data_IF_635869908384
#
_entry.id   IF_635869908384
#
_cell.length_a   1.000
_cell.length_b   1.000
_cell.length_c   1.000
_cell.angle_alpha   90.00
_cell.angle_beta   90.00
_cell.angle_gamma   90.00
#
_symmetry.space_group_name_H-M   'P 1'
#
loop_
_entity.id
_entity.type
_entity.pdbx_description
1 polymer ?
#
# COMPACT_ATOMS: atom_id res chain seq x y z
N UNK A 1 5.07 -7.85 49.21
CA UNK A 1 5.52 -6.89 48.20
C UNK A 1 5.18 -5.53 48.30
N UNK A 2 5.69 -4.70 48.66
CA UNK A 2 5.17 -3.22 49.31
C UNK A 2 5.05 -2.35 47.75
N UNK A 3 3.95 -1.35 47.31
CA UNK A 3 4.06 -0.64 46.34
C UNK A 3 4.53 0.51 47.04
N UNK A 4 5.47 1.69 46.98
CA UNK A 4 5.72 2.95 46.84
C UNK A 4 4.55 3.85 46.73
N UNK A 5 3.83 4.59 47.34
CA UNK A 5 2.80 5.88 47.48
C UNK A 5 4.37 6.58 47.18
N UNK A 6 4.05 7.79 46.34
CA UNK A 6 4.59 9.12 46.10
C UNK A 6 3.58 10.36 44.54
N UNK A 7 2.57 10.80 44.79
CA UNK A 7 1.76 12.00 44.01
C UNK A 7 2.69 13.02 44.93
N UNK A 8 3.31 14.28 43.63
CA UNK A 8 3.83 15.26 43.82
C UNK A 8 3.03 16.37 43.06
N UNK A 9 2.26 16.92 43.76
CA UNK A 9 1.63 18.18 42.88
C UNK A 9 2.39 19.06 42.89
N UNK A 10 2.90 19.79 42.10
CA UNK A 10 3.32 21.10 41.17
C UNK A 10 2.06 22.32 41.72
N UNK A 11 1.96 22.90 42.65
CA UNK A 11 1.76 24.46 42.33
C UNK A 11 2.68 25.26 41.49
N UNK A 12 1.66 26.16 40.78
CA UNK A 12 2.55 27.26 40.17
C UNK A 12 1.40 28.63 39.93
N UNK A 13 1.46 29.31 41.05
CA UNK A 13 0.54 30.35 41.28
C UNK A 13 1.78 31.21 41.37
N UNK A 14 1.19 32.43 40.46
CA UNK A 14 1.70 34.18 40.74
C UNK A 14 3.27 34.26 40.87
N UNK A 15 3.40 34.74 40.03
CA UNK A 15 4.10 36.32 39.77
C UNK A 15 3.15 37.27 38.50
N UNK A 16 2.40 38.22 39.15
CA UNK A 16 2.16 39.39 38.43
C UNK A 16 2.78 40.80 38.67
N UNK A 17 3.15 41.16 37.76
CA UNK A 17 2.98 42.65 37.38
C UNK A 17 3.62 43.55 36.59
N UNK A 18 3.34 44.44 35.58
CA UNK A 18 3.54 45.66 35.42
C UNK A 18 4.55 45.90 34.62
N UNK A 19 4.14 45.95 33.32
CA UNK A 19 4.77 47.45 32.45
C UNK A 19 3.40 47.51 31.34
N UNK A 20 2.88 48.63 31.29
CA UNK A 20 1.92 49.52 30.41
C UNK A 20 2.27 49.10 28.64
N UNK A 21 1.36 49.54 27.78
CA UNK A 21 0.07 50.16 27.97
C UNK A 21 0.52 51.21 26.75
N UNK A 22 0.66 51.29 25.43
CA UNK A 22 0.79 52.17 24.51
C UNK A 22 1.15 51.36 23.32
N UNK A 23 0.00 50.55 22.83
CA UNK A 23 0.15 50.24 21.32
C UNK A 23 -0.49 49.85 20.67
N UNK A 24 -1.98 49.82 21.15
CA UNK A 24 -3.32 48.98 21.24
C UNK A 24 -4.60 49.43 19.54
N UNK A 25 -3.74 50.51 18.73
CA UNK A 25 -5.15 50.99 18.19
C UNK A 25 -4.16 51.59 16.49
N UNK A 26 -2.87 50.57 16.74
CA UNK A 26 -2.21 51.02 15.25
C UNK A 26 -1.73 50.01 14.93
N UNK A 27 -2.02 48.64 15.62
CA UNK A 27 -1.16 47.69 15.37
C UNK A 27 -2.71 46.59 14.72
N UNK A 28 -3.52 46.91 14.49
CA UNK A 28 -5.08 46.19 13.89
C UNK A 28 -4.61 46.41 11.92
N UNK A 29 -4.31 47.31 11.70
CA UNK A 29 -3.97 48.14 10.59
C UNK A 29 -2.98 47.38 9.33
N UNK A 30 -2.08 46.68 10.10
CA UNK A 30 -0.55 45.89 10.09
C UNK A 30 -0.72 44.91 10.27
N UNK A 31 -1.55 43.72 10.46
CA UNK A 31 -1.70 42.42 10.31
C UNK A 31 -2.64 42.43 9.18
N UNK A 32 -3.61 43.00 8.77
CA UNK A 32 -4.02 42.48 8.04
C UNK A 32 -3.38 42.44 6.40
N UNK A 33 -2.26 43.01 6.39
CA UNK A 33 -1.45 43.42 5.01
C UNK A 33 -0.38 41.84 4.85
N UNK A 34 -0.10 41.69 6.09
CA UNK A 34 0.79 40.57 6.03
C UNK A 34 0.14 39.08 6.08
N UNK A 35 -0.96 39.16 5.99
CA UNK A 35 -1.34 37.69 6.06
C UNK A 35 -1.72 37.26 4.41
N UNK A 36 -1.71 38.32 3.67
CA UNK A 36 -2.06 37.73 2.03
C UNK A 36 -0.90 37.05 1.45
N UNK A 37 0.22 37.29 1.75
CA UNK A 37 1.53 37.19 1.28
C UNK A 37 1.77 35.81 1.76
N UNK A 38 0.85 35.80 3.49
CA UNK A 38 1.66 34.55 3.94
C UNK A 38 0.99 33.29 3.51
N UNK A 39 -0.47 32.97 2.66
CA UNK A 39 -1.33 32.15 1.94
C UNK A 39 -0.62 31.52 0.68
N UNK A 40 0.20 32.33 0.11
CA UNK A 40 1.17 31.93 -1.37
C UNK A 40 2.13 31.23 -1.20
N UNK A 41 2.99 31.98 -0.43
CA UNK A 41 4.00 31.29 0.44
C UNK A 41 3.75 29.61 1.24
N UNK A 42 3.01 29.69 1.97
CA UNK A 42 2.48 28.23 2.39
C UNK A 42 1.98 27.51 1.69
N UNK A 43 1.35 28.42 0.63
CA UNK A 43 0.82 26.96 -0.85
C UNK A 43 2.00 26.98 -1.22
N UNK A 44 2.93 27.81 -2.11
CA UNK A 44 4.16 27.16 -2.87
C UNK A 44 5.39 26.03 -1.82
N UNK A 45 5.32 26.42 -0.52
CA UNK A 45 6.41 25.45 0.18
C UNK A 45 5.12 24.02 0.04
N UNK A 46 3.71 23.77 0.45
CA UNK A 46 3.16 22.84 0.76
C UNK A 46 2.97 21.99 -0.55
N UNK A 47 3.07 22.70 -1.64
CA UNK A 47 3.67 21.95 -2.45
C UNK A 47 4.53 20.96 -3.13
N UNK A 48 5.79 21.74 -3.04
CA UNK A 48 6.97 21.44 -2.79
C UNK A 48 6.98 20.22 -1.68
N UNK A 49 6.64 20.19 -0.74
CA UNK A 49 6.68 19.31 0.45
C UNK A 49 5.37 18.23 0.00
N UNK A 50 4.80 18.19 -0.58
CA UNK A 50 3.23 17.37 -1.07
C UNK A 50 4.02 16.28 -2.25
N UNK A 51 5.19 16.89 -3.03
CA UNK A 51 5.90 16.42 -3.79
C UNK A 51 6.77 15.50 -3.92
N UNK A 52 7.46 15.82 -2.41
CA UNK A 52 8.85 15.07 -1.67
C UNK A 52 7.76 13.76 -1.46
N UNK A 53 7.53 14.58 0.05
CA UNK A 53 6.62 13.33 0.69
C UNK A 53 5.98 12.55 0.46
N UNK A 54 5.08 12.76 -0.64
CA UNK A 54 4.30 11.40 -1.71
C UNK A 54 4.75 10.75 -2.62
N UNK A 55 6.58 11.01 -2.88
CA UNK A 55 7.02 10.29 -4.16
C UNK A 55 7.39 8.89 -3.83
N UNK A 56 7.70 8.59 -2.66
CA UNK A 56 7.56 6.81 -2.27
C UNK A 56 6.52 5.93 -2.22
N UNK A 57 5.14 7.21 -2.11
CA UNK A 57 4.09 6.59 -1.93
C UNK A 57 3.59 5.18 -3.19
N UNK A 58 3.10 4.28 -3.34
CA UNK A 58 3.02 3.15 -3.88
C UNK A 58 1.87 3.86 -5.31
N UNK A 59 2.19 3.79 -6.20
CA UNK A 59 1.31 4.26 -7.46
C UNK A 59 -0.15 3.98 -7.39
N UNK A 60 -0.07 2.80 -6.79
CA UNK A 60 -1.63 2.14 -6.49
C UNK A 60 -2.02 2.49 -5.66
N UNK A 61 -1.86 3.40 -4.60
CA UNK A 61 -2.38 3.93 -3.78
C UNK A 61 -3.09 5.41 -4.06
N UNK A 62 -4.12 5.06 -4.22
CA UNK A 62 -4.95 6.94 -4.51
C UNK A 62 -4.14 7.80 -3.38
N UNK A 63 -3.75 9.54 -4.49
CA UNK A 63 -3.15 10.09 -3.78
C UNK A 63 -4.14 11.44 -3.80
N UNK A 64 -5.02 12.02 -2.96
CA UNK A 64 -5.81 13.33 -2.62
C UNK A 64 -4.77 14.63 -3.54
N UNK A 65 -5.21 14.99 -3.88
CA UNK A 65 -4.64 16.06 -4.92
C UNK A 65 -4.28 17.45 -3.70
N UNK A 66 -3.40 18.02 -4.13
CA UNK A 66 -3.16 19.05 -2.71
C UNK A 66 -4.70 20.24 -2.48
N UNK A 67 -4.94 20.64 -3.35
CA UNK A 67 -6.18 20.83 -3.15
C UNK A 67 -7.11 20.29 -2.71
N UNK A 68 -7.50 19.46 -2.89
CA UNK A 68 -7.94 18.28 -2.03
C UNK A 68 -7.91 18.57 -0.25
N UNK A 69 -6.34 18.45 -0.23
CA UNK A 69 -6.06 18.51 1.07
C UNK A 69 -6.24 20.33 1.54
N UNK A 70 -6.13 21.41 1.06
CA UNK A 70 -6.52 22.59 1.17
C UNK A 70 -7.85 23.12 1.53
N UNK A 71 -8.80 22.71 0.42
CA UNK A 71 -10.23 23.14 0.62
C UNK A 71 -11.57 22.04 1.16
N UNK A 72 -11.01 20.42 0.45
CA UNK A 72 -11.80 19.36 0.94
C UNK A 72 -10.93 18.37 1.89
N UNK A 73 -10.52 18.57 3.12
CA UNK A 73 -9.56 17.46 3.93
C UNK A 73 -10.03 16.13 4.31
N UNK A 74 -11.56 16.12 4.32
CA UNK A 74 -12.47 15.60 4.75
C UNK A 74 -12.66 14.22 3.69
N UNK A 75 -12.33 14.63 2.27
CA UNK A 75 -12.17 13.94 1.08
C UNK A 75 -10.64 13.22 1.09
N UNK A 76 -9.81 13.65 1.37
CA UNK A 76 -8.50 13.53 1.23
C UNK A 76 -8.23 11.67 2.29
N UNK A 77 -9.36 11.46 2.62
CA UNK A 77 -9.16 9.93 3.63
C UNK A 77 -8.59 8.87 2.68
N UNK A 78 -7.62 8.17 2.84
CA UNK A 78 -7.34 7.00 1.64
C UNK A 78 -8.01 5.70 2.32
N UNK A 79 -8.56 5.09 2.14
CA UNK A 79 -10.09 4.02 2.63
C UNK A 79 -8.93 2.52 2.83
N UNK A 80 -7.67 2.46 2.06
CA UNK A 80 -7.17 1.25 2.21
C UNK A 80 -5.73 1.52 3.36
N UNK A 81 -5.97 2.55 4.20
CA UNK A 81 -5.29 3.01 4.91
C UNK A 81 -5.79 2.87 5.95
N UNK A 82 -5.36 2.15 7.72
CA UNK A 82 -5.64 2.89 8.75
C UNK A 82 -5.78 4.22 9.10
N UNK A 83 -7.10 4.73 9.56
CA UNK A 83 -7.34 5.75 10.25
C UNK A 83 -6.34 6.73 10.70
N UNK A 84 -5.68 5.69 12.18
CA UNK A 84 -3.96 6.35 12.56
C UNK A 84 -3.09 6.22 11.72
N UNK A 85 -2.91 6.07 10.43
CA UNK A 85 -1.41 6.22 9.43
C UNK A 85 -2.11 6.92 8.33
N UNK A 86 -3.14 7.58 8.43
CA UNK A 86 -3.37 8.54 7.13
C UNK A 86 -2.54 9.56 7.06
N UNK A 87 -2.67 10.94 5.68
CA UNK A 87 -1.56 11.50 5.42
C UNK A 87 -1.07 12.40 6.35
N UNK A 88 -1.58 13.10 7.50
CA UNK A 88 -1.26 13.75 8.56
C UNK A 88 -0.05 12.97 9.56
N UNK A 89 -0.23 11.42 9.81
CA UNK A 89 1.02 10.91 10.09
C UNK A 89 2.21 10.46 9.49
N UNK A 90 1.29 10.19 8.07
CA UNK A 90 2.59 9.87 6.80
C UNK A 90 3.72 11.20 6.94
N UNK A 91 3.40 12.39 6.28
CA UNK A 91 3.48 13.75 6.41
C UNK A 91 4.35 13.97 7.63
N UNK A 92 4.56 13.79 8.97
CA UNK A 92 4.57 14.47 10.48
C UNK A 92 6.15 13.47 10.50
N UNK A 93 5.68 11.59 10.15
CA UNK A 93 6.98 10.64 10.40
C UNK A 93 7.59 11.10 8.99
N UNK A 94 7.68 11.96 7.91
CA UNK A 94 8.55 11.79 6.79
C UNK A 94 9.91 11.46 6.84
N UNK A 95 10.51 12.47 7.77
CA UNK A 95 12.19 12.48 7.84
C UNK A 95 12.61 10.88 8.62
N UNK A 96 12.02 10.83 9.64
CA UNK A 96 12.42 9.25 10.07
C UNK A 96 12.04 7.92 9.23
N UNK A 97 11.09 8.32 8.01
CA UNK A 97 10.50 7.38 7.04
C UNK A 97 12.17 7.25 6.03
N UNK A 98 12.41 8.34 5.70
CA UNK A 98 13.29 8.64 4.71
C UNK A 98 15.05 8.30 5.56
N UNK A 99 14.84 8.76 6.89
CA UNK A 99 16.34 8.56 7.50
C UNK A 99 16.26 6.83 7.54
N UNK A 100 15.46 5.91 7.11
CA UNK A 100 15.62 4.51 7.25
C UNK A 100 15.19 4.01 5.83
N UNK A 101 15.92 4.65 4.78
CA UNK A 101 15.45 4.58 3.71
C UNK A 101 14.12 4.29 2.81
N UNK A 102 12.92 4.55 3.55
CA UNK A 102 11.77 3.80 3.51
C UNK A 102 11.76 2.21 3.65
N UNK A 103 12.78 1.34 4.31
CA UNK A 103 13.16 0.33 4.26
C UNK A 103 12.56 -0.46 5.30
N UNK A 104 10.79 -1.42 5.47
CA UNK A 104 10.19 -1.64 6.79
C UNK A 104 11.58 -2.42 7.94
N UNK A 105 11.80 -2.68 8.50
CA UNK A 105 12.24 -4.11 9.46
C UNK A 105 11.68 -4.66 11.03
N UNK A 106 11.47 -5.42 11.05
CA UNK A 106 10.77 -5.99 12.39
C UNK A 106 11.43 -5.49 13.65
N UNK A 107 10.55 -5.04 14.32
CA UNK A 107 10.61 -4.08 15.67
C UNK A 107 9.50 -3.89 16.70
N UNK A 108 9.87 -4.54 18.20
CA UNK A 108 8.70 -3.86 18.72
C UNK A 108 8.86 -2.84 19.42
N UNK A 109 9.48 -1.46 19.15
CA UNK A 109 9.82 -0.03 19.75
C UNK A 109 8.45 0.09 19.10
N UNK A 110 7.64 1.19 19.49
CA UNK A 110 6.06 1.65 19.13
C UNK A 110 6.01 2.58 18.04
N UNK A 111 7.08 3.56 18.03
CA UNK A 111 7.22 4.45 16.96
C UNK A 111 7.85 3.71 15.65
N UNK A 112 8.76 2.80 16.05
CA UNK A 112 8.87 2.06 14.99
C UNK A 112 8.24 1.19 14.21
N UNK A 113 7.18 0.36 15.21
CA UNK A 113 6.26 -0.28 14.56
C UNK A 113 5.17 0.76 13.43
N UNK A 114 4.83 2.05 14.13
CA UNK A 114 4.30 3.01 13.25
C UNK A 114 5.04 3.36 11.74
N UNK A 115 6.51 3.44 11.70
CA UNK A 115 6.71 3.53 10.78
C UNK A 115 6.64 2.57 9.73
N UNK A 116 7.01 1.05 10.25
CA UNK A 116 7.04 -0.10 9.77
C UNK A 116 5.55 -0.59 9.19
N UNK A 117 4.49 0.09 10.23
CA UNK A 117 2.83 -0.10 9.56
C UNK A 117 2.47 0.87 8.17
N UNK A 118 3.34 2.40 8.44
CA UNK A 118 3.38 3.03 7.34
C UNK A 118 4.21 2.54 6.20
N UNK A 119 4.71 1.89 5.83
CA UNK A 119 5.32 1.17 4.94
C UNK A 119 4.92 0.64 4.36
N UNK A 120 4.40 -0.58 4.98
CA UNK A 120 3.74 -1.66 4.66
C UNK A 120 2.03 -1.12 3.89
N UNK A 121 0.98 -0.30 4.13
CA UNK A 121 -0.33 0.25 4.08
C UNK A 121 0.42 1.35 3.08
N UNK A 122 1.33 2.06 2.98
CA UNK A 122 1.57 2.90 1.68
C UNK A 122 2.18 2.42 0.80
N UNK A 123 2.26 1.13 0.96
CA UNK A 123 3.54 0.64 -0.24
C UNK A 123 4.84 1.25 -0.25
N UNK A 124 5.32 1.75 0.66
CA UNK A 124 6.56 2.57 -0.05
C UNK A 124 7.53 1.16 -0.02
N UNK A 125 7.87 0.64 0.69
CA UNK A 125 8.71 -1.01 0.60
C UNK A 125 8.25 -1.66 -0.04
N UNK A 126 8.67 -1.80 -1.76
CA UNK A 126 8.07 -2.72 -2.39
C UNK A 126 8.66 -4.40 -1.69
N UNK A 127 9.19 -4.59 -1.38
CA UNK A 127 9.71 -5.69 -0.60
C UNK A 127 9.07 -5.92 0.83
N UNK A 128 8.16 -4.71 1.50
CA UNK A 128 8.01 -5.29 2.61
C UNK A 128 6.27 -4.74 2.72
N UNK A 129 5.27 -5.56 1.77
CA UNK A 129 3.65 -4.67 1.35
C UNK A 129 2.99 -5.92 0.74
N UNK A 130 1.80 -5.39 1.34
CA UNK A 130 0.39 -6.25 0.95
C UNK A 130 0.21 -6.18 -0.47
N UNK A 131 0.56 -5.44 -1.47
CA UNK A 131 -0.09 -5.01 -2.42
C UNK A 131 0.80 -6.16 -3.74
N UNK A 132 -0.63 -6.52 -4.26
CA UNK A 132 -0.70 -7.73 -5.37
C UNK A 132 0.08 -6.83 -6.91
N UNK A 133 0.43 -5.52 -6.75
CA UNK A 133 1.00 -4.69 -7.74
C UNK A 133 3.15 -5.15 -7.62
N UNK A 134 3.48 -5.76 -6.40
CA UNK A 134 4.50 -5.53 -6.24
C UNK A 134 5.22 -7.38 -6.83
N UNK A 135 5.65 -7.58 -7.75
CA UNK A 135 6.38 -8.82 -8.02
C UNK A 135 6.91 -9.82 -6.81
N UNK A 136 7.51 -9.12 -5.97
CA UNK A 136 8.35 -9.15 -4.82
C UNK A 136 7.31 -9.98 -3.75
N UNK A 137 5.66 -9.40 -3.72
CA UNK A 137 5.18 -9.68 -2.97
C UNK A 137 4.25 -11.09 -3.55
N UNK A 138 4.26 -10.68 -5.06
CA UNK A 138 3.36 -11.81 -5.64
C UNK A 138 4.04 -13.40 -5.31
N UNK A 139 5.36 -13.55 -5.91
CA UNK A 139 6.33 -14.52 -5.95
C UNK A 139 5.99 -14.97 -4.41
N UNK A 140 6.54 -14.52 -3.21
CA UNK A 140 6.20 -14.55 -1.78
C UNK A 140 5.13 -15.11 -1.60
N UNK A 141 4.08 -14.50 -2.00
CA UNK A 141 2.92 -15.33 -1.91
C UNK A 141 2.58 -16.73 -2.13
N UNK A 142 2.63 -16.60 -3.57
CA UNK A 142 2.68 -18.00 -4.77
C UNK A 142 3.88 -19.31 -3.54
N UNK A 143 5.07 -18.89 -3.29
CA UNK A 143 5.85 -19.65 -2.85
C UNK A 143 5.15 -19.98 -1.56
N UNK A 144 4.34 -19.02 -0.23
CA UNK A 144 4.14 -19.40 0.61
C UNK A 144 2.67 -20.24 0.26
N UNK A 145 1.99 -20.04 -0.56
CA UNK A 145 0.64 -20.88 -0.92
C UNK A 145 1.11 -22.48 -1.22
N UNK A 146 2.66 -22.35 -1.99
CA UNK A 146 3.06 -23.74 -1.77
C UNK A 146 3.40 -24.37 -0.58
N UNK A 147 4.15 -23.98 0.27
CA UNK A 147 4.51 -24.10 1.12
C UNK A 147 3.31 -24.28 2.56
N UNK A 148 2.12 -24.20 2.40
CA UNK A 148 1.75 -24.39 3.15
C UNK A 148 0.31 -25.62 2.42
N UNK A 149 0.28 -25.34 1.00
CA UNK A 149 -0.47 -26.78 0.62
C UNK A 149 0.53 -27.88 0.85
N UNK A 150 1.54 -27.99 1.05
CA UNK A 150 2.70 -28.90 1.25
C UNK A 150 2.77 -29.71 2.82
N UNK A 151 1.80 -28.93 3.65
CA UNK A 151 1.66 -29.27 5.26
C UNK A 151 3.20 -28.34 5.51
N UNK A 152 4.15 -27.78 4.54
CA UNK A 152 4.97 -27.17 5.51
C UNK A 152 6.60 -28.02 5.93
N UNK A 153 6.54 -28.78 4.61
CA UNK A 153 7.61 -29.53 4.68
C UNK A 153 8.76 -29.22 4.60
N UNK A 154 9.84 -29.54 5.78
CA UNK A 154 11.06 -29.05 5.90
C UNK A 154 12.40 -28.83 4.76
N UNK A 155 11.55 -29.99 3.68
CA UNK A 155 12.40 -30.02 2.25
C UNK A 155 12.22 -28.57 2.03
N UNK A 156 10.95 -28.00 1.71
CA UNK A 156 10.56 -26.62 1.09
C UNK A 156 11.05 -25.10 1.89
N UNK A 157 10.56 -24.74 3.36
CA UNK A 157 10.84 -24.03 4.03
C UNK A 157 11.37 -24.40 5.49
N UNK A 158 11.61 -23.47 6.39
CA UNK A 158 12.44 -23.15 7.94
C UNK A 158 11.25 -23.35 8.56
N UNK A 159 11.70 -24.71 9.69
CA UNK A 159 11.04 -25.06 10.81
C UNK A 159 10.21 -23.91 11.87
N UNK A 160 8.76 -23.99 12.00
CA UNK A 160 8.05 -23.06 13.01
C UNK A 160 7.47 -21.99 12.01
N UNK A 161 7.78 -21.60 10.99
CA UNK A 161 7.26 -20.77 10.07
C UNK A 161 5.75 -20.63 10.03
N UNK A 162 5.19 -21.06 10.01
CA UNK A 162 3.30 -21.49 9.93
C UNK A 162 2.79 -20.97 10.22
N UNK A 163 3.11 -20.00 11.43
CA UNK A 163 2.52 -18.94 11.52
C UNK A 163 2.36 -17.71 10.63
N UNK A 164 3.67 -17.34 10.42
CA UNK A 164 4.50 -16.48 9.79
C UNK A 164 3.38 -16.69 8.20
N UNK A 165 3.79 -17.29 7.70
CA UNK A 165 2.95 -17.96 6.19
C UNK A 165 2.11 -17.51 6.39
N UNK A 166 1.09 -18.07 7.06
CA UNK A 166 -0.35 -18.54 7.18
C UNK A 166 -0.81 -16.74 7.40
N UNK A 167 -0.61 -16.31 8.29
CA UNK A 167 -0.76 -14.65 9.06
C UNK A 167 -0.40 -13.86 7.93
N UNK A 168 0.60 -13.91 6.67
CA UNK A 168 1.17 -12.84 5.52
C UNK A 168 -0.16 -13.28 4.58
N UNK A 169 -0.25 -14.55 4.23
CA UNK A 169 -1.51 -14.90 3.24
C UNK A 169 -2.52 -14.36 3.42
N UNK A 170 -3.17 -14.22 4.77
CA UNK A 170 -4.75 -13.92 5.01
C UNK A 170 -4.24 -12.37 4.98
N UNK A 171 -3.46 -11.76 5.31
CA UNK A 171 -3.51 -10.27 5.16
C UNK A 171 -3.27 -9.83 3.92
N UNK A 172 -2.57 -10.65 2.71
CA UNK A 172 -2.49 -10.61 1.25
C UNK A 172 -3.63 -10.71 0.68
N UNK A 173 -4.35 -11.65 0.98
CA UNK A 173 -6.21 -11.74 0.83
C UNK A 173 -6.70 -10.60 1.20
N UNK A 174 -6.67 -10.55 2.48
CA UNK A 174 -7.66 -9.08 3.14
C UNK A 174 -7.37 -8.15 2.45
N UNK A 175 -5.67 -7.34 1.63
CA UNK A 175 -5.85 -6.64 0.57
C UNK A 175 -6.03 -6.72 -0.38
N UNK A 176 -6.58 -7.42 -0.58
CA UNK A 176 -6.65 -7.97 -2.24
C UNK A 176 -7.76 -6.94 -2.83
N UNK A 177 -9.26 -6.58 -2.14
CA UNK A 177 -9.87 -5.59 -2.25
C UNK A 177 -10.08 -4.65 -1.32
N UNK A 178 -9.67 -3.33 -2.23
CA UNK A 178 -10.13 -2.20 -1.14
C UNK A 178 -11.65 -1.84 -1.04
N UNK A 179 -12.25 -2.50 -0.04
CA UNK A 179 -13.53 -1.92 0.59
C UNK A 179 -13.80 -0.79 1.23
N UNK A 180 -14.02 0.15 0.41
CA UNK A 180 -14.14 1.40 0.79
C UNK A 180 -14.84 1.69 1.92
N UNK A 181 -15.57 1.17 2.36
CA UNK A 181 -15.96 1.32 3.41
C UNK A 181 -15.89 1.57 4.74
N UNK A 182 -15.89 2.73 4.80
CA UNK A 182 -14.74 3.50 6.47
C UNK A 182 -15.71 2.55 7.39
N UNK A 183 -17.17 2.18 7.36
CA UNK A 183 -17.48 1.08 8.61
C UNK A 183 -16.95 -0.22 9.02
N UNK A 184 -16.70 -0.61 7.86
CA UNK A 184 -16.02 -2.10 7.58
C UNK A 184 -14.72 -2.49 7.57
N UNK A 185 -13.65 -1.30 7.16
CA UNK A 185 -12.93 -1.30 7.25
C UNK A 185 -11.78 -2.20 8.26
N UNK A 186 -11.70 -3.32 7.69
CA UNK A 186 -11.15 -4.60 8.82
C UNK A 186 -9.52 -4.51 8.24
N UNK A 187 -8.81 -4.38 9.05
CA UNK A 187 -7.56 -4.40 9.13
C UNK A 187 -7.07 -5.84 10.13
N UNK A 188 -7.47 -6.49 10.34
CA UNK A 188 -7.59 -7.60 11.39
C UNK A 188 -6.64 -8.55 11.10
N UNK A 189 -6.61 -8.98 9.78
CA UNK A 189 -5.76 -9.48 9.25
C UNK A 189 -4.26 -9.41 8.70
N UNK A 190 -4.02 -7.54 8.68
CA UNK A 190 -2.81 -7.15 8.07
C UNK A 190 -2.55 -6.75 9.44
N UNK A 191 -2.85 -6.58 10.61
CA UNK A 191 -2.39 -5.69 11.71
C UNK A 191 -1.92 -6.76 12.61
N UNK A 192 -2.32 -8.67 12.78
CA UNK A 192 -1.85 -9.87 13.00
C UNK A 192 -1.02 -10.03 12.47
N UNK A 193 -0.82 -9.99 11.40
CA UNK A 193 0.64 -10.20 10.56
C UNK A 193 1.70 -9.18 10.70
N UNK A 194 1.89 -8.17 10.91
CA UNK A 194 2.35 -7.01 11.46
C UNK A 194 3.30 -7.75 13.12
N UNK A 195 2.12 -7.49 13.65
CA UNK A 195 2.66 -8.25 15.25
C UNK A 195 3.26 -9.36 15.11
N UNK A 196 2.81 -10.05 14.62
CA UNK A 196 3.79 -11.88 14.19
C UNK A 196 5.26 -11.70 13.81
N UNK A 197 5.70 -10.73 12.85
CA UNK A 197 6.55 -9.96 12.00
C UNK A 197 7.08 -9.28 13.07
N UNK A 198 6.56 -8.83 13.58
CA UNK A 198 7.81 -7.29 14.98
C UNK A 198 7.80 -8.73 15.76
N UNK A 199 7.55 -9.92 16.06
CA UNK A 199 7.97 -10.17 17.40
C UNK A 199 8.84 -11.59 16.83
N UNK A 200 8.61 -11.96 15.50
CA UNK A 200 9.15 -13.06 14.79
C UNK A 200 10.81 -13.40 14.69
N UNK A 201 11.43 -14.52 14.06
CA UNK A 201 12.64 -14.33 13.91
C UNK A 201 12.91 -14.31 12.02
N UNK A 202 11.64 -14.16 10.96
CA UNK A 202 11.17 -14.29 9.77
C UNK A 202 11.27 -13.12 9.63
N UNK A 203 11.56 -13.03 7.98
CA UNK A 203 11.36 -12.17 7.15
C UNK A 203 10.83 -12.62 5.71
N UNK A 204 10.28 -11.46 4.86
CA UNK A 204 10.49 -11.60 3.47
C UNK A 204 11.00 -12.13 2.51
N UNK A 205 10.97 -13.01 1.48
CA UNK A 205 12.26 -13.29 0.44
C UNK A 205 12.31 -11.67 -0.13
N UNK A 206 13.65 -11.27 0.12
CA UNK A 206 14.14 -10.40 -0.95
C UNK A 206 14.81 -10.34 -1.95
N UNK A 207 13.80 -11.07 -3.02
CA UNK A 207 14.59 -11.16 -4.46
C UNK A 207 15.26 -9.77 -5.20
N UNK A 208 16.59 -10.16 -5.39
CA UNK A 208 17.34 -9.31 -6.13
C UNK A 208 17.05 -9.48 -7.57
N UNK A 209 17.52 -7.67 -8.31
CA UNK A 209 16.48 -8.18 -9.98
C UNK A 209 16.91 -9.21 -11.00
N UNK A 210 18.14 -10.11 -10.85
CA UNK A 210 18.22 -11.32 -11.62
C UNK A 210 17.14 -12.36 -11.31
N UNK A 211 16.55 -12.91 -9.68
CA UNK A 211 16.32 -13.55 -9.30
C UNK A 211 14.52 -12.99 -9.66
N UNK A 212 14.37 -11.57 -9.74
CA UNK A 212 12.76 -11.40 -10.07
C UNK A 212 13.04 -11.61 -11.57
N UNK A 213 13.98 -11.57 -12.37
CA UNK A 213 13.68 -12.02 -14.16
C UNK A 213 13.54 -13.22 -14.30
N UNK A 214 14.48 -13.91 -13.37
CA UNK A 214 14.17 -15.47 -13.75
C UNK A 214 12.76 -15.98 -12.77
N UNK A 215 12.02 -15.47 -11.98
CA UNK A 215 10.77 -15.87 -11.41
C UNK A 215 9.57 -15.72 -12.91
N UNK A 216 9.97 -14.29 -13.25
CA UNK A 216 8.93 -13.81 -14.34
C UNK A 216 9.14 -15.02 -15.83
N UNK A 217 10.17 -15.76 -16.03
CA UNK A 217 10.29 -16.51 -16.75
C UNK A 217 9.70 -17.46 -16.57
N UNK A 218 9.99 -18.09 -15.15
CA UNK A 218 9.63 -19.32 -14.27
C UNK A 218 7.87 -19.44 -14.59
N UNK A 219 7.54 -18.34 -13.83
CA UNK A 219 6.11 -17.93 -14.08
C UNK A 219 5.03 -17.85 -15.30
N UNK A 220 6.03 -17.96 -16.68
CA UNK A 220 5.61 -17.85 -17.79
C UNK A 220 5.46 -18.73 -18.32
N UNK A 221 6.61 -19.77 -17.81
CA UNK A 221 6.44 -21.13 -18.53
C UNK A 221 5.61 -22.05 -18.00
N UNK A 222 5.43 -21.76 -16.26
CA UNK A 222 4.29 -22.61 -15.66
C UNK A 222 2.97 -22.54 -15.85
N UNK A 223 2.42 -21.19 -16.64
CA UNK A 223 1.59 -21.02 -16.66
C UNK A 223 0.63 -21.14 -18.37
N UNK A 224 1.74 -21.71 -18.94
CA UNK A 224 1.75 -23.13 -20.26
C UNK A 224 1.38 -24.03 -20.08
N UNK A 225 2.06 -24.72 -18.80
CA UNK A 225 1.79 -26.21 -19.40
C UNK A 225 0.17 -26.61 -18.35
N UNK A 226 -0.17 -27.18 -19.24
CA UNK A 226 -1.28 -28.11 -19.84
C UNK A 226 -1.68 -29.00 -18.17
N UNK A 227 -2.49 -29.12 -17.16
CA UNK A 227 -2.43 -29.91 -16.18
C UNK A 227 -3.86 -30.61 -16.70
N UNK A 228 -4.29 -31.53 -15.87
CA UNK A 228 -5.48 -32.59 -16.04
C UNK A 228 -6.90 -31.50 -15.33
N UNK A 229 -7.80 -31.19 -16.50
CA UNK A 229 -8.87 -30.82 -16.16
C UNK A 229 -9.50 -30.35 -14.54
N UNK A 230 -9.07 -31.78 -14.19
CA UNK A 230 -10.06 -31.72 -12.82
C UNK A 230 -9.26 -30.78 -11.60
N UNK A 231 -7.36 -30.62 -11.52
CA UNK A 231 -7.19 -29.50 -11.21
C UNK A 231 -7.44 -28.60 -11.15
N UNK A 232 -7.69 -27.72 -12.96
CA UNK A 232 -7.92 -26.51 -13.05
C UNK A 232 -9.57 -25.80 -13.11
N UNK A 233 -10.23 -26.77 -12.17
CA UNK A 233 -11.48 -26.15 -12.04
C UNK A 233 -11.60 -25.22 -10.68
N UNK A 234 -11.28 -25.61 -9.59
CA UNK A 234 -11.55 -24.89 -8.66
C UNK A 234 -9.72 -24.50 -8.02
N UNK A 235 -9.00 -23.73 -8.88
CA UNK A 235 -7.69 -22.70 -8.26
C UNK A 235 -7.53 -22.57 -6.87
N UNK A 236 -8.72 -21.81 -6.55
CA UNK A 236 -8.56 -21.15 -5.43
C UNK A 236 -8.62 -22.16 -4.36
N UNK A 237 -8.93 -23.41 -4.87
CA UNK A 237 -9.33 -23.96 -3.28
C UNK A 237 -8.04 -25.13 -3.02
N UNK A 238 -6.81 -25.05 -4.08
CA UNK A 238 -5.72 -25.62 -3.92
C UNK A 238 -5.22 -26.12 -2.66
N UNK A 239 -5.14 -25.34 -1.68
CA UNK A 239 -4.67 -25.33 -0.56
C UNK A 239 -5.02 -26.49 0.10
N UNK A 240 -6.64 -26.50 0.54
CA UNK A 240 -7.89 -27.44 1.03
C UNK A 240 -7.70 -29.07 0.18
N UNK A 241 -7.50 -28.72 -0.96
CA UNK A 241 -7.58 -30.11 -1.83
C UNK A 241 -6.17 -30.75 -1.46
N UNK A 242 -5.29 -30.45 -1.34
CA UNK A 242 -3.35 -30.74 -0.59
C UNK A 242 -4.33 -31.29 0.48
N UNK A 243 -4.79 -30.76 1.53
CA UNK A 243 -4.63 -31.22 2.69
C UNK A 243 -6.08 -32.05 3.07
N UNK A 244 -6.95 -31.85 2.02
CA UNK A 244 -7.88 -33.43 2.26
C UNK A 244 -7.35 -34.66 1.44
N UNK A 245 -6.53 -34.63 0.84
CA UNK A 245 -5.86 -35.51 0.14
C UNK A 245 -6.44 -35.65 -1.20
N UNK A 246 -6.93 -34.82 -1.66
CA UNK A 246 -7.68 -34.85 -3.50
C UNK A 246 -6.62 -34.53 -4.21
N UNK A 247 -5.42 -34.47 -3.55
CA UNK A 247 -4.25 -34.16 -4.78
C UNK A 247 -3.12 -35.35 -3.58
N UNK A 248 -2.87 -36.08 -4.53
CA UNK A 248 -1.63 -36.95 -3.64
C UNK A 248 -0.25 -36.93 -3.83
N UNK A 249 0.97 -37.19 -2.54
CA UNK A 249 2.10 -36.14 -3.04
C UNK A 249 3.31 -36.61 -4.38
N UNK A 250 2.75 -37.53 -4.92
CA UNK A 250 3.05 -37.64 -6.35
C UNK A 250 2.86 -36.14 -7.40
N UNK A 251 1.72 -36.55 -7.58
CA UNK A 251 0.75 -35.01 -8.24
C UNK A 251 1.07 -33.83 -7.33
N UNK A 252 1.32 -34.07 -6.34
CA UNK A 252 1.73 -32.42 -5.84
C UNK A 252 2.96 -32.07 -5.96
N UNK A 253 4.51 -32.96 -6.39
CA UNK A 253 5.92 -33.24 -6.41
C UNK A 253 5.61 -31.99 -8.08
N UNK A 254 4.80 -32.55 -8.70
CA UNK A 254 5.04 -32.34 -10.01
C UNK A 254 4.47 -31.29 -10.09
N UNK A 255 3.03 -30.95 -9.57
CA UNK A 255 2.32 -29.70 -10.25
C UNK A 255 2.37 -28.62 -9.16
N UNK A 256 2.53 -28.77 -7.70
CA UNK A 256 2.30 -27.82 -6.59
C UNK A 256 2.48 -26.62 -7.13
N UNK A 257 4.37 -26.14 -7.56
CA UNK A 257 4.66 -24.91 -8.28
C UNK A 257 3.56 -24.07 -9.12
N UNK A 258 2.79 -25.13 -10.14
CA UNK A 258 2.31 -24.37 -11.12
C UNK A 258 1.00 -24.21 -10.57
N UNK A 259 0.17 -25.09 -10.13
CA UNK A 259 -1.10 -24.79 -9.13
C UNK A 259 -0.93 -23.56 -7.96
N UNK A 260 0.07 -23.76 -7.41
CA UNK A 260 0.34 -22.18 -6.18
C UNK A 260 0.05 -20.58 -7.34
N UNK A 261 1.00 -20.93 -8.12
CA UNK A 261 0.60 -19.61 -9.12
C UNK A 261 -0.63 -19.45 -9.74
N UNK A 262 -1.48 -20.62 -10.35
CA UNK A 262 -2.70 -20.28 -10.67
C UNK A 262 -3.69 -20.40 -9.38
N UNK A 263 -2.96 -20.70 -8.22
CA UNK A 263 -4.20 -20.14 -7.05
C UNK A 263 -3.53 -18.71 -6.89
N UNK A 264 -2.70 -18.18 -7.02
CA UNK A 264 -2.30 -16.88 -6.81
C UNK A 264 -3.28 -16.21 -8.09
N UNK A 265 -3.11 -16.19 -9.24
CA UNK A 265 -3.73 -15.73 -10.47
C UNK A 265 -5.23 -16.03 -9.96
N UNK A 266 -5.97 -16.69 -9.68
CA UNK A 266 -7.27 -16.80 -9.47
C UNK A 266 -7.17 -15.74 -8.39
N UNK A 267 -7.53 -16.31 -7.46
CA UNK A 267 -7.44 -14.72 -6.20
C UNK A 267 -7.48 -13.53 -6.63
N UNK A 268 -6.03 -13.01 -7.72
CA UNK A 268 -5.90 -11.89 -8.51
C UNK A 268 -7.21 -11.22 -9.03
N UNK A 269 -7.85 -12.17 -9.89
CA UNK A 269 -8.49 -12.12 -11.00
C UNK A 269 -9.93 -12.00 -10.26
N UNK A 270 -10.10 -13.28 -9.27
CA UNK A 270 -11.88 -12.40 -8.48
C UNK A 270 -11.46 -11.19 -7.50
N UNK A 271 -10.50 -11.10 -7.22
CA UNK A 271 -10.52 -9.24 -6.70
C UNK A 271 -10.51 -8.17 -7.53
N UNK A 272 -10.09 -8.54 -8.49
CA UNK A 272 -10.34 -7.73 -9.63
C UNK A 272 -11.85 -7.41 -9.94
N UNK A 273 -12.69 -8.56 -10.25
CA UNK A 273 -14.47 -8.21 -10.77
C UNK A 273 -14.59 -7.91 -9.48
N UNK A 274 -14.04 -8.08 -8.06
CA UNK A 274 -15.20 -7.65 -7.05
C UNK A 274 -14.56 -6.12 -6.88
N UNK A 275 -13.15 -5.55 -6.89
CA UNK A 275 -12.90 -4.51 -7.12
C UNK A 275 -13.59 -3.41 -8.07
N UNK A 276 -14.00 -3.96 -9.32
CA UNK A 276 -14.59 -3.38 -10.33
C UNK A 276 -16.16 -3.11 -9.87
N UNK A 277 -16.89 -3.98 -9.23
CA UNK A 277 -18.19 -3.68 -9.03
C UNK A 277 -17.98 -2.39 -7.61
N UNK A 278 -17.26 -3.17 -6.38
CA UNK A 278 -17.37 -1.93 -5.70
C UNK A 278 -16.98 -0.48 -5.91
N UNK A 279 -15.83 -0.87 -7.03
CA UNK A 279 -15.84 1.24 -7.59
C UNK A 279 -17.01 1.78 -8.82
N UNK A 280 -17.63 0.64 -9.12
CA UNK A 280 -18.94 1.31 -9.63
C UNK A 280 -19.96 1.70 -8.45
N UNK A 281 -20.24 0.67 -7.37
CA UNK A 281 -21.08 1.12 -6.66
C UNK A 281 -20.81 2.36 -5.93
N UNK A 282 -19.11 2.23 -5.37
CA UNK A 282 -18.22 3.68 -4.77
C UNK A 282 -19.02 5.24 -6.06
N UNK A 283 -18.85 5.06 -7.23
CA UNK A 283 -19.16 5.93 -8.38
C UNK A 283 -20.82 6.29 -8.08
N UNK A 284 -21.41 5.54 -7.99
CA UNK A 284 -22.94 5.34 -7.84
C UNK A 284 -23.35 6.34 -6.76
N UNK A 285 -22.49 6.19 -5.18
CA UNK A 285 -23.15 6.30 -4.26
C UNK A 285 -22.54 8.13 -4.19
N UNK A 286 -21.52 8.14 -4.89
CA UNK A 286 -20.81 9.87 -5.08
C UNK A 286 -21.64 10.27 -5.58
N UNK A 287 -22.09 10.04 -7.27
CA UNK A 287 -23.28 10.99 -7.77
C UNK A 287 -24.53 10.92 -7.10
N UNK A 288 -24.73 9.90 -6.32
CA UNK A 288 -25.84 10.37 -5.53
C UNK A 288 -26.08 11.64 -4.41
N UNK A 289 -24.76 11.84 -4.00
CA UNK A 289 -24.94 12.47 -3.00
C UNK A 289 -24.33 13.81 -3.31
N UNK A 290 -23.26 14.02 -4.36
CA UNK A 290 -23.56 15.28 -5.55
C UNK A 290 -24.51 15.91 -6.05
N UNK A 291 -25.76 14.90 -6.05
CA UNK A 291 -27.30 15.17 -6.45
C UNK A 291 -27.91 15.38 -5.36
N UNK A 292 -27.93 14.72 -4.16
CA UNK A 292 -28.33 15.29 -2.99
C UNK A 292 -27.78 17.38 -2.38
N UNK A 293 -26.33 16.85 -2.42
CA UNK A 293 -25.92 18.41 -2.18
C UNK A 293 -26.31 20.09 -3.33
N UNK A 294 -26.37 19.34 -4.39
CA UNK A 294 -26.71 20.05 -5.56
C UNK A 294 -28.53 20.37 -5.49
N UNK A 295 -29.53 19.56 -4.77
CA UNK A 295 -30.78 19.82 -4.51
C UNK A 295 -30.84 20.83 -3.12
N UNK A 296 -29.90 20.29 -2.04
CA UNK A 296 -29.54 21.01 -1.00
C UNK A 296 -29.29 22.73 -1.30
N UNK A 297 -28.12 22.80 -1.67
CA UNK A 297 -27.69 23.98 -2.13
C UNK A 297 -28.99 24.92 -3.09
N UNK A 298 -29.32 24.27 -3.97
CA UNK A 298 -31.08 25.23 -4.41
C UNK A 298 -32.03 25.19 -3.50
N UNK A 299 -32.05 24.54 -3.09
CA UNK A 299 -33.12 24.59 -1.66
C UNK A 299 -32.84 25.99 -0.76
N UNK A 300 -31.49 25.82 -0.32
CA UNK A 300 -31.02 27.12 0.83
C UNK A 300 -30.66 28.19 -0.12
N UNK A 301 -30.67 28.48 -1.53
CA UNK A 301 -30.63 29.45 -2.29
C UNK A 301 -31.75 29.89 -1.81
N UNK A 302 -33.13 29.06 -2.47
CA UNK A 302 -34.45 29.78 -2.81
C UNK A 302 -35.23 30.33 -1.28
N UNK A 303 -34.76 29.35 -0.12
CA UNK A 303 -34.83 29.99 1.25
C UNK A 303 -34.52 31.48 1.31
N UNK A 304 -33.54 31.58 0.98
CA UNK A 304 -31.90 33.16 1.11
C UNK A 304 -33.16 34.00 0.46
N UNK A 305 -33.58 33.87 -1.09
CA UNK A 305 -34.22 34.82 -1.69
C UNK A 305 -35.63 34.90 -1.53
N UNK A 306 -36.53 33.83 -0.51
CA UNK A 306 -37.55 34.14 -0.26
C UNK A 306 -37.37 35.33 1.19
N UNK A 307 -36.56 35.14 2.03
CA UNK A 307 -36.01 36.33 2.56
C UNK A 307 -35.34 37.54 2.46
N UNK A 308 -35.10 37.94 1.28
CA UNK A 308 -34.72 39.08 0.52
C UNK A 308 -32.99 39.08 0.61
N UNK A 309 -32.64 38.04 1.18
CA UNK A 309 -30.96 37.95 1.32
C UNK A 309 -30.24 37.60 -0.19
N UNK A 310 -29.21 38.69 -0.93
CA UNK A 310 -28.70 38.03 -2.17
C UNK A 310 -27.72 37.35 -1.92
N UNK A 311 -27.66 36.26 -2.49
CA UNK A 311 -26.41 34.58 -2.18
C UNK A 311 -25.97 35.06 -3.08
N UNK A 312 -24.19 36.06 -3.13
CA UNK A 312 -23.24 36.32 -3.90
C UNK A 312 -22.95 34.73 -3.72
N UNK A 313 -22.43 34.19 -4.98
CA UNK A 313 -21.67 32.87 -4.68
C UNK A 313 -20.17 32.84 -3.89
N UNK A 314 -20.34 32.71 -2.53
CA UNK A 314 -18.76 33.06 -1.80
C UNK A 314 -18.10 32.06 -2.48
N UNK A 315 -16.10 33.24 -2.62
CA UNK A 315 -15.24 32.36 -3.51
C UNK A 315 -14.75 31.54 -2.16
N UNK A 316 -15.63 30.31 -2.22
CA UNK A 316 -15.74 29.21 -1.17
C UNK A 316 -14.00 28.61 -1.27
N UNK A 317 -13.54 28.14 -2.34
CA UNK A 317 -11.81 28.64 -2.60
C UNK A 317 -10.29 29.36 -3.14
N UNK A 318 -10.78 30.06 -2.08
CA UNK A 318 -9.07 31.25 -1.69
C UNK A 318 -8.53 30.79 -0.86
N UNK A 319 -7.19 30.75 -0.89
CA UNK A 319 -5.77 30.61 0.23
C UNK A 319 -6.21 31.29 1.29
N UNK A 320 -7.27 32.10 1.34
CA UNK A 320 -7.09 32.68 2.16
C UNK A 320 -8.20 32.10 3.49
N UNK A 321 -9.15 31.19 3.20
CA UNK A 321 -9.70 30.19 3.50
C UNK A 321 -9.42 28.92 4.28
N UNK A 322 -8.09 28.70 4.18
CA UNK A 322 -7.40 27.87 4.21
C UNK A 322 -6.83 27.67 5.72
N UNK A 323 -7.27 26.91 6.48
CA UNK A 323 -7.32 26.44 7.81
C UNK A 323 -5.52 25.51 7.80
N UNK A 324 -4.27 26.79 7.24
CA UNK A 324 -2.80 26.11 7.47
C UNK A 324 -2.35 25.36 8.60
N UNK A 325 -3.39 25.74 9.96
CA UNK A 325 -2.82 25.33 11.38
C UNK A 325 -3.22 24.21 11.22
N UNK A 326 -4.27 23.29 10.15
CA UNK A 326 -5.05 22.27 10.66
C UNK A 326 -4.20 21.37 11.06
N UNK A 327 -4.14 19.93 11.34
CA UNK A 327 -3.19 19.10 11.83
C UNK A 327 -2.22 18.15 10.32
N UNK A 328 -3.52 18.31 9.64
CA UNK A 328 -2.66 17.51 7.89
C UNK A 328 -2.00 18.59 7.54
N UNK A 329 -2.34 20.10 7.60
CA UNK A 329 -1.25 20.99 6.57
C UNK A 329 -0.07 21.06 7.59
N UNK A 330 -0.17 21.29 8.81
CA UNK A 330 0.60 21.55 9.93
C UNK A 330 1.92 20.66 9.37
N UNK A 331 1.65 19.21 9.28
CA UNK A 331 2.60 18.17 9.27
C UNK A 331 2.88 17.86 7.72
N UNK A 332 1.89 18.53 6.65
CA UNK A 332 2.10 18.98 5.37
C UNK A 332 3.63 19.79 5.25
N UNK A 333 3.13 21.27 6.04
CA UNK A 333 4.67 22.12 6.21
C UNK A 333 5.51 22.61 6.71
N UNK A 334 5.72 20.51 8.02
CA UNK A 334 7.07 20.31 8.86
C UNK A 334 7.89 20.08 8.05
N UNK A 335 9.22 20.82 7.98
CA UNK A 335 10.67 21.41 7.27
C UNK A 335 10.86 19.65 7.14
N UNK A 336 10.91 19.25 5.64
CA UNK A 336 11.92 18.54 4.96
C UNK A 336 13.21 18.48 5.64
N UNK A 337 14.00 17.82 6.06
CA UNK A 337 15.55 17.56 6.69
C UNK A 337 16.19 17.55 5.56
N UNK A 338 17.27 18.88 4.92
CA UNK A 338 17.91 18.93 3.87
C UNK A 338 18.90 18.09 3.83
N UNK A 339 19.00 17.36 5.21
CA UNK A 339 20.81 16.71 5.18
C UNK A 339 20.00 15.24 4.56
N UNK A 340 19.02 15.06 4.28
CA UNK A 340 18.25 13.87 3.76
C UNK A 340 18.59 14.25 2.19
N UNK A 341 18.98 12.81 1.73
CA UNK A 341 18.71 12.32 0.32
C UNK A 341 17.57 12.38 -0.30
N UNK A 342 17.58 13.35 -1.21
CA UNK A 342 15.98 13.31 -2.50
C UNK A 342 15.19 11.79 -2.59
N UNK A 343 14.14 11.69 -2.13
CA UNK A 343 13.79 10.56 -2.37
C UNK A 343 13.86 9.50 -3.77
N UNK A 344 14.03 10.63 -4.74
CA UNK A 344 14.99 9.79 -6.11
C UNK A 344 15.82 9.35 -6.14
N UNK A 345 16.86 9.45 -5.12
CA UNK A 345 17.99 8.62 -5.04
C UNK A 345 18.14 8.13 -3.79
N UNK A 346 17.12 7.71 -2.52
CA UNK A 346 16.92 6.56 -1.88
C UNK A 346 16.41 5.50 -2.81
N UNK A 347 17.98 4.54 -2.93
CA UNK A 347 17.83 3.40 -3.35
C UNK A 347 17.45 2.39 -1.71
N UNK A 348 16.70 1.51 -2.36
CA UNK A 348 16.16 0.40 -1.07
C UNK A 348 17.53 -0.43 -0.85
N UNK A 349 17.94 -0.50 0.49
CA UNK A 349 18.64 -1.35 1.01
C UNK A 349 18.76 -2.29 0.15
N UNK A 350 19.85 -3.17 -0.16
CA UNK A 350 20.37 -4.26 -0.51
C UNK A 350 20.32 -5.47 0.74
N UNK A 351 19.87 -6.73 0.89
CA UNK A 351 20.02 -7.54 1.61
C UNK A 351 20.75 -8.05 1.64
N UNK A 352 21.78 -7.93 3.41
CA UNK A 352 23.09 -8.13 3.56
C UNK A 352 23.23 -9.55 4.07
N UNK A 353 24.50 -10.25 3.80
CA UNK A 353 24.09 -11.37 4.10
C UNK A 353 23.51 -12.33 5.20
N UNK A 354 23.73 -11.60 6.56
CA UNK A 354 22.64 -12.00 7.53
C UNK A 354 21.51 -11.92 7.48
N UNK A 355 21.09 -11.34 6.37
CA UNK A 355 19.46 -10.80 6.06
C UNK A 355 18.79 -12.21 5.50
N UNK A 356 19.66 -12.86 4.97
CA UNK A 356 19.25 -14.39 4.08
C UNK A 356 18.64 -15.28 5.17
N UNK A 357 19.22 -14.99 6.22
CA UNK A 357 19.26 -16.23 7.22
C UNK A 357 17.92 -15.85 8.39
N UNK A 358 17.48 -14.70 8.07
CA UNK A 358 15.83 -14.59 8.51
C UNK A 358 14.69 -14.50 7.65
N UNK A 359 14.78 -15.00 6.50
CA UNK A 359 14.18 -15.13 5.26
C UNK A 359 13.24 -16.16 5.07
N UNK A 360 12.06 -16.53 5.45
CA UNK A 360 11.48 -17.61 5.95
C UNK A 360 11.60 -18.84 5.03
N UNK A 361 12.02 -19.04 3.90
CA UNK A 361 12.72 -19.49 2.84
C UNK A 361 13.99 -19.56 2.24
N UNK A 362 14.77 -19.88 2.18
CA UNK A 362 16.05 -20.13 1.46
C UNK A 362 15.82 -20.11 0.13
N UNK A 363 16.63 -18.69 -0.68
CA UNK A 363 16.35 -19.01 -1.83
C UNK A 363 16.84 -19.18 -2.64
N UNK A 364 18.01 -20.48 -2.05
CA UNK A 364 18.54 -21.29 -3.11
C UNK A 364 17.52 -22.21 -3.23
N UNK A 365 16.95 -23.38 -2.48
CA UNK A 365 15.79 -23.78 -2.26
C UNK A 365 14.41 -23.28 -3.31
N UNK A 366 14.23 -22.37 -3.60
CA UNK A 366 13.49 -22.02 -4.63
C UNK A 366 13.15 -22.49 -5.74
N UNK A 367 15.05 -22.40 -6.18
CA UNK A 367 15.43 -22.56 -7.85
C UNK A 367 15.65 -24.33 -8.18
N UNK A 368 16.19 -24.46 -6.93
CA UNK A 368 16.69 -26.15 -6.77
C UNK A 368 15.87 -27.36 -6.54
N UNK A 369 14.69 -26.71 -5.21
CA UNK A 369 13.99 -27.58 -5.06
C UNK A 369 12.36 -27.12 -5.89
N UNK A 370 12.19 -26.06 -5.48
CA UNK A 370 10.67 -25.92 -5.69
C UNK A 370 10.38 -25.93 -7.37
N UNK A 371 11.26 -25.28 -8.50
CA UNK A 371 11.46 -25.00 -9.71
C UNK A 371 12.46 -26.48 -10.18
N UNK A 372 12.44 -27.18 -9.64
CA UNK A 372 13.60 -28.30 -10.23
C UNK A 372 13.87 -28.40 -11.39
N UNK A 373 12.53 -29.67 -12.19
CA UNK A 373 12.04 -29.93 -13.52
C UNK A 373 11.82 -29.11 -14.30
N UNK A 374 11.90 -27.90 -14.18
CA UNK A 374 11.33 -26.77 -15.12
C UNK A 374 12.94 -25.90 -15.48
N UNK A 375 13.34 -26.08 -14.24
CA UNK A 375 15.37 -25.72 -15.10
C UNK A 375 15.87 -26.84 -15.87
N UNK A 376 15.49 -27.87 -15.44
CA UNK A 376 16.21 -28.91 -16.25
C UNK A 376 15.17 -29.38 -17.99
N UNK A 377 14.46 -28.85 -17.90
CA UNK A 377 13.58 -29.10 -19.09
C UNK A 377 14.10 -27.52 -19.88
N UNK A 378 14.48 -26.84 -19.40
CA UNK A 378 14.68 -25.52 -20.12
C UNK A 378 15.94 -25.60 -20.31
N UNK A 379 16.90 -26.32 -20.73
CA UNK A 379 18.37 -26.49 -20.98
C UNK A 379 18.35 -27.23 -22.36
N UNK A 380 17.74 -27.98 -22.19
CA UNK A 380 18.16 -29.32 -23.45
C UNK A 380 17.14 -28.53 -24.79
N UNK A 381 16.42 -27.16 -24.51
CA UNK A 381 15.74 -26.95 -25.61
C UNK A 381 16.48 -25.74 -26.56
N UNK A 382 18.21 -25.67 -25.99
CA UNK A 382 18.75 -24.57 -26.38
C UNK A 382 19.83 -25.54 -27.59
N UNK A 383 19.30 -25.72 -28.66
CA UNK A 383 19.93 -26.39 -29.83
C UNK A 383 19.91 -25.42 -31.25
N UNK A 384 20.97 -24.47 -30.67
CA UNK A 384 21.58 -24.02 -31.88
C UNK A 384 20.64 -22.77 -32.93
N UNK A 385 20.45 -21.61 -32.36
CA UNK A 385 20.22 -21.06 -33.50
C UNK A 385 21.57 -19.45 -33.54
N UNK A 386 22.72 -19.58 -34.31
CA UNK A 386 23.71 -19.05 -35.07
C UNK A 386 23.19 -17.52 -35.31
N UNK A 387 23.83 -16.66 -35.10
CA UNK A 387 23.14 -15.28 -35.12
C UNK A 387 22.86 -14.86 -36.40
N UNK A 388 22.05 -13.63 -36.20
CA UNK A 388 21.84 -12.97 -36.59
C UNK A 388 21.28 -11.66 -36.17
N UNK A 389 21.83 -10.26 -36.32
CA UNK A 389 21.62 -9.45 -35.58
C UNK A 389 20.16 -8.54 -35.77
N UNK A 390 19.37 -8.87 -35.09
CA UNK A 390 17.90 -8.30 -35.11
C UNK A 390 17.75 -6.98 -34.03
N UNK A 391 17.05 -5.66 -34.67
CA UNK A 391 16.85 -4.63 -33.58
C UNK A 391 15.75 -5.57 -32.65
N UNK A 392 15.38 -4.28 -31.48
CA UNK A 392 15.04 -4.87 -30.00
C UNK A 392 13.45 -4.62 -30.25
N UNK A 393 12.89 -5.39 -31.39
CA UNK A 393 11.50 -5.50 -31.31
C UNK A 393 10.62 -5.11 -29.82
N UNK A 394 9.41 -4.33 -30.43
CA UNK A 394 9.05 -3.39 -28.76
C UNK A 394 7.90 -4.44 -28.48
N UNK A 395 8.04 -4.65 -26.90
CA UNK A 395 7.06 -5.67 -25.93
C UNK A 395 5.59 -5.52 -26.11
N UNK A 396 5.15 -6.93 -27.47
CA UNK A 396 3.78 -7.31 -27.11
C UNK A 396 3.29 -7.69 -26.01
N UNK A 397 3.73 -7.31 -25.27
CA UNK A 397 2.96 -8.02 -23.41
C UNK A 397 1.73 -6.71 -22.94
N UNK A 398 1.52 -6.10 -23.84
CA UNK A 398 0.51 -5.04 -23.45
C UNK A 398 -1.56 -5.85 -24.02
N UNK A 399 -0.92 -6.31 -25.55
CA UNK A 399 -2.66 -6.42 -26.42
C UNK A 399 -2.92 -7.34 -25.99
N UNK A 400 -2.76 -8.71 -25.28
CA UNK A 400 -3.37 -9.33 -24.97
C UNK A 400 -4.24 -9.38 -23.45
N UNK A 401 -3.77 -8.13 -22.54
CA UNK A 401 -5.25 -7.23 -21.67
C UNK A 401 -5.91 -6.26 -22.28
N UNK A 402 -4.73 -5.73 -23.18
CA UNK A 402 -6.33 -4.63 -24.69
C UNK A 402 -7.04 -5.70 -24.74
N UNK A 403 -6.97 -6.73 -25.47
CA UNK A 403 -7.55 -7.76 -26.22
C UNK A 403 -8.72 -7.95 -25.43
N UNK A 404 -8.76 -8.67 -24.22
CA UNK A 404 -9.39 -9.30 -23.44
C UNK A 404 -10.22 -8.29 -22.65
N UNK A 405 -10.05 -7.05 -22.39
CA UNK A 405 -10.97 -5.86 -22.31
C UNK A 405 -11.83 -5.68 -23.75
N UNK A 406 -11.49 -5.68 -24.26
CA UNK A 406 -12.50 -5.00 -25.62
C UNK A 406 -13.13 -6.45 -25.83
N UNK A 407 -12.91 -7.43 -25.46
CA UNK A 407 -14.06 -8.89 -25.24
C UNK A 407 -14.98 -8.48 -24.42
N UNK A 408 -14.69 -8.07 -23.55
CA UNK A 408 -15.44 -7.68 -22.23
C UNK A 408 -16.43 -6.72 -22.48
N UNK A 409 -15.83 -5.83 -23.12
CA UNK A 409 -16.99 -4.64 -23.72
C UNK A 409 -18.03 -5.00 -24.61
N UNK A 410 -17.51 -5.97 -25.46
CA UNK A 410 -18.82 -6.21 -26.77
C UNK A 410 -19.39 -7.18 -26.03
N UNK A 411 -19.33 -8.40 -25.29
CA UNK A 411 -20.27 -8.55 -24.36
C UNK A 411 -20.97 -8.28 -23.70
N UNK A 412 -21.04 -6.38 -22.84
CA UNK A 412 -22.00 -5.62 -22.12
C UNK A 412 -22.87 -4.53 -23.19
N UNK A 413 -22.65 -4.49 -24.77
CA UNK A 413 -23.39 -4.06 -25.71
C UNK A 413 -24.62 -4.48 -26.55
N UNK A 414 -24.87 -6.34 -26.01
CA UNK A 414 -25.72 -7.22 -26.32
C UNK A 414 -26.44 -7.69 -25.00
#
# INVERSE_FOLDING_TARGET
>A
MAMPDGFEMVDCDMVEAAADGYAAVVASDARVHHEEEDGDANYVLAQHNYDIKLFKVGKFIPKPTLETLCFRPEEAFVTCVPADLQLGVLFGQYNRLAERSFTARPSLDRIEHILNRSMFYWGMDATHSFSRFFNQVRYNVALMAFAWASGFDSKYCKPYVQNFVQAYVRAWIENLVDKRDLKLNDFSEREQFLEIWAQGPYDLINFNSAQLKKMKIIYRKLMEVEIDHKLTVQPENFIAMCHNGDIDPETFEQYGPILAMRWLHAHQRSANVDQADYDMLQQQILAADRELEEKLAKLEQLQLRKLGIEVTPQARDTLDNVDWTSELLASLLSRVDQSLPHPSEIMQNKPGGDDVKTFWMDPNVIFTEVFKKQAEDGQNGGGQNSGENGQPEKSVGMDVLSNLLADLRLKRSE
#
